data_IF_014035986481
#
_entry.id   IF_014035986481
#
_cell.length_a   1.000
_cell.length_b   1.000
_cell.length_c   1.000
_cell.angle_alpha   90.00
_cell.angle_beta   90.00
_cell.angle_gamma   90.00
#
_symmetry.space_group_name_H-M   'P 1'
#
loop_
_entity.id
_entity.type
_entity.pdbx_description
1 polymer ?
#
# COMPACT_ATOMS: atom_id res chain seq x y z
N UNK A 1 -14.13 -15.09 12.11
CA UNK A 1 -13.08 -15.50 10.37
C UNK A 1 -12.07 -14.56 10.44
N UNK A 2 -11.49 -14.10 11.88
CA UNK A 2 -10.10 -13.51 11.33
C UNK A 2 -8.87 -14.33 12.31
N UNK A 3 -8.29 -15.32 12.40
CA UNK A 3 -7.76 -15.83 13.56
C UNK A 3 -6.16 -16.06 13.11
N UNK A 4 -6.30 -15.52 11.72
CA UNK A 4 -4.70 -15.57 11.45
C UNK A 4 -4.18 -14.57 10.46
N UNK A 5 -4.36 -13.47 11.02
CA UNK A 5 -3.53 -12.05 10.98
C UNK A 5 -1.71 -12.92 10.70
N UNK A 6 -0.96 -12.89 9.79
CA UNK A 6 0.29 -12.97 10.10
C UNK A 6 0.88 -11.47 10.50
N UNK A 7 1.56 -11.13 11.54
CA UNK A 7 2.21 -9.91 11.70
C UNK A 7 2.73 -8.70 10.59
N UNK A 8 3.27 -9.63 9.56
CA UNK A 8 3.86 -9.38 8.10
C UNK A 8 2.53 -8.51 7.66
N UNK A 9 1.48 -9.16 7.30
CA UNK A 9 0.91 -8.51 6.86
C UNK A 9 0.24 -7.29 7.85
N UNK A 10 -0.50 -6.99 8.81
CA UNK A 10 -0.78 -6.25 9.59
C UNK A 10 0.45 -4.44 9.09
N UNK A 11 1.32 -5.18 9.47
CA UNK A 11 2.41 -4.47 8.80
C UNK A 11 2.44 -3.38 7.67
N UNK A 12 2.28 -4.27 6.46
CA UNK A 12 2.29 -3.98 5.31
C UNK A 12 0.92 -3.34 4.89
N UNK A 13 -0.18 -3.68 5.31
CA UNK A 13 -1.28 -2.69 5.63
C UNK A 13 -0.97 -1.46 6.14
N UNK A 14 -0.11 -1.71 7.08
CA UNK A 14 -0.33 -0.06 7.99
C UNK A 14 0.70 0.56 7.28
N UNK A 15 1.64 0.17 6.99
CA UNK A 15 2.61 1.26 5.63
C UNK A 15 2.05 1.22 4.55
N UNK A 16 1.05 0.79 4.07
CA UNK A 16 0.04 1.33 2.81
C UNK A 16 -0.63 2.37 3.03
N UNK A 17 -1.39 2.25 4.42
CA UNK A 17 -1.91 3.46 5.13
C UNK A 17 -1.56 4.56 5.12
N UNK A 18 -0.49 4.40 5.58
CA UNK A 18 0.59 5.82 5.72
C UNK A 18 1.10 6.25 4.55
N UNK A 19 1.24 5.41 3.81
CA UNK A 19 1.90 6.26 2.34
C UNK A 19 0.37 6.41 1.87
N UNK A 20 -0.68 6.07 1.56
CA UNK A 20 -1.72 6.69 1.14
C UNK A 20 -1.79 8.13 2.04
N UNK A 21 -1.88 8.41 3.13
CA UNK A 21 -2.20 9.27 3.85
C UNK A 21 -1.09 10.54 3.48
N UNK A 22 0.12 10.03 3.20
CA UNK A 22 1.53 10.74 2.43
C UNK A 22 1.28 11.05 0.90
N UNK A 23 -0.04 10.42 0.11
CA UNK A 23 -0.51 10.59 -1.36
C UNK A 23 -1.11 12.01 -1.27
N UNK A 24 -2.39 11.63 -0.16
CA UNK A 24 -3.00 12.83 0.30
C UNK A 24 -2.53 13.95 0.48
N UNK A 25 -1.80 14.02 1.28
CA UNK A 25 -0.80 15.24 2.09
C UNK A 25 -0.38 15.65 0.94
N UNK A 26 0.24 15.30 -0.03
CA UNK A 26 0.87 16.11 -1.37
C UNK A 26 0.18 16.58 -1.56
N UNK A 27 -0.93 15.81 -2.39
CA UNK A 27 -2.38 15.81 -3.49
C UNK A 27 -2.69 17.61 -2.88
N UNK A 28 -2.75 17.75 -1.87
CA UNK A 28 -3.27 18.97 -1.09
C UNK A 28 -2.27 19.94 -0.71
N UNK A 29 -1.08 19.40 -0.60
CA UNK A 29 0.26 20.82 -0.81
C UNK A 29 0.47 20.84 -2.25
N UNK A 30 -0.31 20.70 -3.04
CA UNK A 30 0.06 21.48 -4.41
C UNK A 30 0.88 20.46 -5.19
N UNK A 31 1.95 19.35 -4.64
CA UNK A 31 2.69 18.19 -5.31
C UNK A 31 1.77 17.21 -5.84
N UNK A 32 0.99 17.46 -6.69
CA UNK A 32 -0.26 16.42 -7.82
C UNK A 32 0.91 15.50 -8.26
N UNK A 33 2.07 15.84 -9.15
CA UNK A 33 2.62 14.32 -9.60
C UNK A 33 2.78 13.45 -8.93
N UNK A 34 3.55 14.15 -7.59
CA UNK A 34 4.10 13.17 -6.67
C UNK A 34 3.09 12.45 -6.19
N UNK A 35 1.68 13.17 -5.48
CA UNK A 35 1.04 12.67 -4.37
C UNK A 35 0.41 11.49 -5.94
N UNK A 36 0.19 11.34 -7.11
CA UNK A 36 -0.41 11.07 -7.73
C UNK A 36 0.51 9.50 -8.13
N UNK A 37 1.98 9.71 -7.85
CA UNK A 37 2.95 8.64 -8.34
C UNK A 37 3.00 8.12 -7.34
N UNK A 38 2.88 8.46 -5.70
CA UNK A 38 2.80 7.79 -4.32
C UNK A 38 1.45 6.73 -4.31
N UNK A 39 0.53 7.14 -4.71
CA UNK A 39 -1.24 6.75 -4.80
C UNK A 39 -1.22 5.67 -5.19
N UNK A 40 -0.45 5.92 -6.80
CA UNK A 40 -0.16 4.27 -7.87
C UNK A 40 0.63 3.37 -7.87
N UNK A 41 1.69 3.78 -7.01
CA UNK A 41 3.03 2.36 -7.40
C UNK A 41 2.66 1.71 -6.12
N UNK A 42 2.51 2.37 -4.96
CA UNK A 42 2.51 1.80 -3.68
C UNK A 42 1.19 0.48 -3.73
N UNK A 43 0.15 0.99 -3.89
CA UNK A 43 -0.89 -0.58 -4.42
C UNK A 43 -0.46 -1.14 -5.51
N UNK A 44 -0.06 -0.96 -6.72
CA UNK A 44 1.09 -1.74 -7.31
C UNK A 44 1.86 -2.59 -6.88
N UNK A 45 2.87 -2.39 -6.25
CA UNK A 45 3.77 -3.25 -5.41
C UNK A 45 2.78 -4.22 -4.42
N UNK A 46 1.57 -4.17 -3.51
CA UNK A 46 0.97 -4.92 -2.59
C UNK A 46 0.31 -5.52 -3.65
N UNK A 47 -0.65 -5.30 -4.76
CA UNK A 47 -1.07 -6.37 -5.50
C UNK A 47 -0.28 -7.25 -6.18
N UNK A 48 1.01 -7.23 -6.57
CA UNK A 48 2.29 -7.43 -7.12
C UNK A 48 2.24 -8.55 -6.03
N UNK A 49 2.53 -8.36 -4.81
CA UNK A 49 3.34 -8.94 -3.55
C UNK A 49 2.16 -10.21 -3.34
N UNK A 50 0.98 -9.77 -3.09
CA UNK A 50 0.11 -11.08 -3.20
C UNK A 50 -0.75 -11.64 -4.39
N UNK A 51 -0.23 -11.38 -5.14
CA UNK A 51 0.01 -11.99 -7.06
C UNK A 51 0.98 -13.07 -6.33
N UNK A 52 2.44 -13.14 -5.95
CA UNK A 52 2.93 -13.64 -6.19
C UNK A 52 3.03 -14.90 -4.41
N UNK A 53 2.52 -14.34 -4.02
CA UNK A 53 2.19 -15.45 -2.09
C UNK A 53 1.06 -16.43 -2.73
N UNK A 54 0.17 -15.74 -3.64
CA UNK A 54 -0.99 -16.55 -4.31
C UNK A 54 -0.42 -17.75 -5.43
N UNK A 55 0.36 -17.61 -6.19
CA UNK A 55 1.08 -18.45 -7.04
C UNK A 55 1.86 -19.08 -6.31
N UNK A 56 2.60 -18.89 -5.59
CA UNK A 56 3.89 -19.94 -4.48
C UNK A 56 3.16 -21.11 -3.55
N UNK A 57 1.92 -20.97 -4.17
CA UNK A 57 1.19 -22.06 -3.44
C UNK A 57 1.93 -23.74 -3.18
#
# INVERSE_FOLDING_TARGET
MFKNFKKSTVLLLSAAFISFLLSVTLWFSGFKDEGMYVGLWVPSILAFGSFIKQNYK
#
